data_IF_010394883745
#
_entry.id   IF_010394883745
#
_cell.length_a   1.000
_cell.length_b   1.000
_cell.length_c   1.000
_cell.angle_alpha   90.00
_cell.angle_beta   90.00
_cell.angle_gamma   90.00
#
_symmetry.space_group_name_H-M   'P 1'
#
loop_
_entity.id
_entity.type
_entity.pdbx_description
1 polymer ?
#
# COMPACT_ATOMS: atom_id res chain seq x y z
N UNK A 1 -16.46 -2.86 16.58
CA UNK A 1 -17.84 -2.80 16.53
C UNK A 1 -18.43 -3.89 15.71
N UNK A 2 -18.00 -4.08 14.42
CA UNK A 2 -18.42 -4.67 13.12
C UNK A 2 -17.80 -5.69 13.12
N UNK A 3 -16.36 -5.92 13.28
CA UNK A 3 -15.53 -7.49 13.43
C UNK A 3 -16.43 -8.43 14.22
N UNK A 4 -17.32 -8.25 14.83
CA UNK A 4 -18.00 -9.34 15.84
C UNK A 4 -19.15 -9.70 15.28
N UNK A 5 -20.11 -9.14 14.44
CA UNK A 5 -21.07 -9.78 13.47
C UNK A 5 -20.87 -11.25 12.53
N UNK A 6 -21.70 -11.83 12.79
CA UNK A 6 -21.43 -12.99 11.98
C UNK A 6 -21.71 -12.84 10.40
N UNK A 7 -21.28 -13.60 9.63
CA UNK A 7 -21.52 -13.34 8.45
C UNK A 7 -22.96 -13.11 7.52
N UNK A 8 -24.43 -13.93 8.25
CA UNK A 8 -25.14 -13.74 7.75
C UNK A 8 -26.10 -12.32 8.67
N UNK A 9 -25.73 -11.55 9.28
CA UNK A 9 -25.89 -10.44 9.79
C UNK A 9 -25.12 -9.34 9.13
N UNK A 10 -24.08 -9.63 8.60
CA UNK A 10 -23.69 -8.47 7.54
C UNK A 10 -24.10 -8.33 6.42
N UNK A 11 -24.68 -9.25 5.89
CA UNK A 11 -25.60 -9.78 4.47
C UNK A 11 -27.05 -9.03 4.41
N UNK A 12 -27.92 -8.78 5.75
CA UNK A 12 -29.01 -8.44 6.39
C UNK A 12 -29.37 -7.12 5.72
N UNK A 13 -30.85 -6.77 5.27
CA UNK A 13 -31.15 -5.85 5.17
C UNK A 13 -32.20 -5.49 6.28
N UNK A 14 -32.42 -5.23 7.14
CA UNK A 14 -31.80 -3.62 7.57
C UNK A 14 -30.39 -3.98 8.61
N UNK A 15 -29.44 -2.79 8.35
CA UNK A 15 -28.16 -2.92 8.56
C UNK A 15 -28.24 -2.85 10.46
N UNK A 16 -27.82 -4.51 10.61
CA UNK A 16 -28.13 -4.45 12.54
C UNK A 16 -26.99 -3.76 13.01
N UNK A 17 -26.89 -2.44 14.22
CA UNK A 17 -26.01 -1.64 14.32
C UNK A 17 -24.92 -2.36 15.44
N UNK A 18 -25.95 -3.16 16.56
CA UNK A 18 -25.31 -3.46 17.03
C UNK A 18 -25.39 -5.47 17.21
N UNK A 19 -24.69 -6.18 16.92
CA UNK A 19 -24.93 -7.57 17.06
C UNK A 19 -25.84 -8.10 18.06
N UNK A 20 -26.77 -8.78 17.22
CA UNK A 20 -27.18 -9.53 18.43
C UNK A 20 -27.02 -10.86 19.27
N UNK A 21 -25.93 -11.45 18.31
CA UNK A 21 -25.12 -12.94 19.01
C UNK A 21 -23.46 -12.17 19.08
N UNK A 22 -22.87 -11.58 19.76
CA UNK A 22 -21.17 -11.63 19.58
C UNK A 22 -20.96 -12.81 18.79
N UNK A 23 -20.06 -12.88 17.88
CA UNK A 23 -19.82 -14.61 17.02
C UNK A 23 -18.01 -13.81 17.18
N UNK A 24 -17.29 -15.01 17.43
CA UNK A 24 -15.73 -14.65 17.10
C UNK A 24 -15.20 -15.86 15.95
N UNK A 25 -16.09 -16.62 15.13
CA UNK A 25 -16.35 -17.18 14.00
C UNK A 25 -15.75 -16.95 13.11
N UNK A 26 -15.94 -15.07 12.65
CA UNK A 26 -15.08 -14.24 11.60
C UNK A 26 -13.79 -14.36 12.21
N UNK A 27 -13.55 -14.09 13.03
CA UNK A 27 -11.71 -13.99 13.69
C UNK A 27 -10.80 -15.27 13.64
N UNK A 28 -11.81 -16.30 14.18
CA UNK A 28 -11.09 -18.29 13.76
C UNK A 28 -10.82 -18.11 12.41
N UNK A 29 -11.91 -17.80 11.34
CA UNK A 29 -11.69 -17.83 9.89
C UNK A 29 -10.78 -17.48 9.26
N UNK A 30 -10.32 -16.14 9.50
CA UNK A 30 -9.47 -15.24 9.27
C UNK A 30 -7.71 -16.06 9.32
N UNK A 31 -7.67 -16.39 10.90
CA UNK A 31 -6.89 -17.59 11.45
C UNK A 31 -6.40 -18.54 10.57
N UNK A 32 -7.57 -18.98 10.27
CA UNK A 32 -7.45 -20.14 9.36
C UNK A 32 -7.32 -20.76 8.01
N UNK A 33 -7.26 -18.93 7.40
CA UNK A 33 -7.19 -18.55 5.74
C UNK A 33 -6.11 -17.96 5.70
N UNK A 34 -5.22 -18.05 6.66
CA UNK A 34 -3.58 -17.35 6.51
C UNK A 34 -3.56 -16.16 7.18
N UNK A 35 -4.32 -15.59 8.12
CA UNK A 35 -4.19 -13.92 8.12
C UNK A 35 -3.34 -13.93 9.08
N UNK A 36 -2.27 -14.76 9.78
CA UNK A 36 -1.11 -14.82 10.39
C UNK A 36 0.25 -14.79 9.40
N UNK A 37 0.08 -15.54 8.42
CA UNK A 37 1.16 -14.89 7.40
C UNK A 37 0.96 -13.30 7.02
N UNK A 38 -0.66 -13.40 6.52
CA UNK A 38 -0.76 -11.92 5.89
C UNK A 38 -0.17 -10.80 6.82
N UNK A 39 0.11 -11.13 8.29
CA UNK A 39 0.56 -9.99 9.06
C UNK A 39 1.93 -10.06 9.30
N UNK A 40 2.27 -11.22 9.55
CA UNK A 40 3.77 -11.41 9.39
C UNK A 40 4.61 -11.11 7.94
N UNK A 41 4.33 -11.09 6.85
CA UNK A 41 4.66 -10.50 6.06
C UNK A 41 4.51 -8.99 5.99
N UNK A 42 3.31 -8.38 6.03
CA UNK A 42 3.27 -6.77 6.11
C UNK A 42 3.79 -6.47 7.32
N UNK A 43 4.20 -7.06 8.30
CA UNK A 43 5.31 -6.85 9.35
C UNK A 43 6.55 -6.00 8.62
N UNK A 44 7.31 -7.80 8.46
CA UNK A 44 8.59 -7.51 7.66
C UNK A 44 8.92 -6.83 6.79
N UNK A 45 8.19 -6.75 5.82
CA UNK A 45 7.92 -5.67 4.92
C UNK A 45 7.79 -4.17 5.48
N UNK A 46 7.40 -3.92 5.86
CA UNK A 46 6.60 -2.29 6.88
C UNK A 46 8.59 -2.31 7.69
N UNK A 47 8.91 -3.06 8.42
CA UNK A 47 9.84 -2.63 9.18
C UNK A 47 11.12 -2.85 8.48
N UNK A 48 11.80 -3.85 7.65
CA UNK A 48 12.64 -2.92 6.43
C UNK A 48 12.96 -1.80 5.84
N UNK A 49 11.46 -1.42 5.10
CA UNK A 49 11.34 -0.66 4.51
C UNK A 49 11.74 0.76 5.20
N UNK A 50 11.22 0.98 6.43
CA UNK A 50 11.23 1.71 7.40
C UNK A 50 12.57 1.99 7.91
N UNK A 51 13.44 0.66 7.98
CA UNK A 51 14.59 1.16 8.50
C UNK A 51 15.61 1.65 7.45
N UNK A 52 15.97 0.79 6.12
CA UNK A 52 15.79 1.40 5.05
C UNK A 52 15.79 3.03 4.55
N UNK A 53 14.37 3.15 4.88
CA UNK A 53 13.88 4.71 4.57
C UNK A 53 14.86 5.55 5.59
N UNK A 54 15.06 5.16 6.97
CA UNK A 54 15.64 6.09 7.98
C UNK A 54 16.84 6.25 8.10
N UNK A 55 17.30 4.90 7.46
CA UNK A 55 18.84 4.81 7.38
C UNK A 55 19.70 5.88 6.09
N UNK A 56 19.05 5.75 4.72
CA UNK A 56 19.26 6.52 3.55
C UNK A 56 18.32 8.10 3.79
N UNK A 57 18.15 7.97 4.38
CA UNK A 57 16.90 9.30 4.71
C UNK A 57 17.41 10.48 5.39
N UNK A 58 17.78 9.57 6.90
CA UNK A 58 18.61 10.31 7.74
C UNK A 58 19.95 11.00 6.85
N UNK A 59 20.75 10.05 6.57
CA UNK A 59 21.87 10.53 5.79
C UNK A 59 21.58 12.11 4.76
N UNK A 60 20.67 11.30 4.11
CA UNK A 60 20.23 13.02 3.50
C UNK A 60 19.70 13.97 3.60
N UNK A 61 19.10 13.87 4.81
CA UNK A 61 18.64 15.27 5.73
C UNK A 61 19.56 15.67 6.85
N UNK A 62 20.56 15.04 7.03
CA UNK A 62 22.39 15.70 7.81
C UNK A 62 22.75 16.50 6.64
N UNK A 63 23.05 15.47 5.35
CA UNK A 63 23.85 16.03 4.48
C UNK A 63 22.69 17.92 3.79
N UNK A 64 22.01 17.86 3.60
CA UNK A 64 20.98 19.30 3.43
C UNK A 64 21.14 20.30 4.84
N UNK A 65 20.59 19.94 6.08
CA UNK A 65 20.76 20.52 7.17
C UNK A 65 21.86 20.91 7.08
N UNK A 66 23.43 20.27 7.37
CA UNK A 66 24.74 20.80 7.79
C UNK A 66 25.09 21.68 6.48
N UNK A 67 24.97 21.00 5.42
CA UNK A 67 26.37 21.45 4.02
C UNK A 67 24.93 22.85 3.24
N UNK A 68 23.84 22.24 3.40
CA UNK A 68 23.25 22.92 2.73
C UNK A 68 22.88 22.61 0.68
N UNK A 69 23.37 21.36 0.58
CA UNK A 69 23.66 20.57 -0.51
C UNK A 69 22.08 20.61 -1.33
N UNK A 70 22.43 21.48 -2.48
CA UNK A 70 21.47 21.68 -3.47
C UNK A 70 20.67 23.03 -3.37
N UNK A 71 21.07 24.03 -2.13
CA UNK A 71 20.61 25.24 -1.80
C UNK A 71 19.50 25.54 -1.19
N UNK A 72 19.13 26.74 -0.90
CA UNK A 72 18.09 27.34 0.07
C UNK A 72 16.53 26.51 -0.21
N UNK A 73 16.30 26.48 -1.53
CA UNK A 73 14.90 25.95 -2.68
C UNK A 73 15.09 24.81 -2.60
N UNK A 74 15.60 24.17 -2.52
CA UNK A 74 15.55 22.00 -2.87
C UNK A 74 14.76 21.77 -1.45
N UNK A 75 15.09 21.92 -0.08
CA UNK A 75 14.13 21.29 0.73
C UNK A 75 12.50 21.47 0.53
N UNK A 76 12.45 22.81 -0.06
CA UNK A 76 10.85 23.66 -0.15
C UNK A 76 10.59 22.66 -1.41
N UNK A 77 11.28 22.44 -2.52
CA UNK A 77 11.03 21.04 -3.46
C UNK A 77 10.68 20.08 -3.25
N UNK A 78 11.51 19.27 -2.14
CA UNK A 78 11.50 17.94 -1.63
C UNK A 78 9.77 18.23 -1.27
N UNK A 79 9.82 19.21 -0.45
CA UNK A 79 8.84 19.00 0.03
C UNK A 79 6.94 19.05 -0.39
N UNK A 80 6.78 20.18 -1.21
CA UNK A 80 6.04 19.96 -2.53
C UNK A 80 5.62 18.50 -3.50
N UNK A 81 6.25 17.47 -3.21
CA UNK A 81 6.58 16.43 -4.07
C UNK A 81 5.67 15.63 -3.23
N UNK A 82 5.71 15.73 -2.04
CA UNK A 82 4.68 15.31 -0.49
C UNK A 82 3.26 15.56 -0.77
N UNK A 83 3.16 17.15 -1.35
CA UNK A 83 1.31 17.58 -1.45
C UNK A 83 1.01 17.50 -3.05
N UNK A 84 1.92 16.43 -3.77
CA UNK A 84 1.26 15.97 -4.95
C UNK A 84 0.19 14.60 -4.70
N UNK A 85 -1.39 14.92 -4.99
CA UNK A 85 -1.92 13.82 -4.92
C UNK A 85 -1.31 12.91 -5.54
N UNK A 86 -1.67 11.79 -5.01
CA UNK A 86 -0.98 10.32 -5.89
C UNK A 86 -1.49 9.78 -6.97
N UNK A 87 -2.52 9.88 -7.29
CA UNK A 87 -3.51 10.07 -7.98
C UNK A 87 -2.95 10.23 -9.30
N UNK A 88 -2.04 11.73 -9.08
CA UNK A 88 -1.73 12.26 -10.39
C UNK A 88 -0.37 11.15 -11.09
N UNK A 89 0.21 10.55 -10.23
CA UNK A 89 1.09 9.81 -10.68
C UNK A 89 1.17 8.69 -11.17
N UNK A 90 0.18 8.02 -10.67
CA UNK A 90 -0.64 6.75 -10.95
C UNK A 90 -1.14 6.81 -12.51
N UNK A 91 -1.81 7.57 -13.30
CA UNK A 91 -2.31 7.95 -14.31
C UNK A 91 -1.69 7.43 -15.49
N UNK A 92 -0.19 8.60 -15.80
CA UNK A 92 1.05 8.48 -16.51
C UNK A 92 1.67 7.03 -16.54
N UNK A 93 1.53 6.39 -15.31
CA UNK A 93 2.41 5.13 -15.45
C UNK A 93 1.23 3.79 -15.70
N UNK A 94 0.32 4.17 -15.85
CA UNK A 94 -0.63 3.40 -16.50
C UNK A 94 -0.56 2.95 -17.86
N UNK A 95 -0.21 4.07 -18.00
CA UNK A 95 -0.54 4.73 -19.84
C UNK A 95 1.22 4.33 -20.28
N UNK A 96 2.32 4.03 -19.31
CA UNK A 96 3.70 4.04 -19.86
C UNK A 96 3.36 1.98 -19.85
N UNK A 97 2.09 1.73 -19.35
CA UNK A 97 2.63 0.31 -19.23
C UNK A 97 1.51 0.33 -20.52
N UNK A 98 0.92 0.71 -20.90
CA UNK A 98 -0.75 0.25 -21.84
C UNK A 98 0.03 0.97 -22.78
N UNK A 99 1.41 1.23 -23.60
CA UNK A 99 2.16 2.00 -24.53
C UNK A 99 2.21 0.62 -25.50
N UNK A 100 1.64 1.12 -27.34
CA UNK A 100 1.66 -0.14 -27.82
C UNK A 100 2.82 -1.40 -28.43
N UNK A 101 4.10 -0.55 -27.80
CA UNK A 101 5.35 -0.94 -27.66
C UNK A 101 5.69 -2.30 -27.15
N UNK A 102 5.12 -2.43 -25.60
CA UNK A 102 4.92 -3.45 -24.86
C UNK A 102 4.12 -4.28 -24.70
N UNK A 103 2.90 -4.10 -25.71
CA UNK A 103 1.73 -5.15 -25.85
C UNK A 103 1.91 -5.88 -26.88
N UNK A 104 3.32 -5.52 -27.94
CA UNK A 104 3.56 -6.49 -28.82
C UNK A 104 4.38 -8.00 -27.87
N UNK A 105 5.21 -7.84 -27.27
CA UNK A 105 5.46 -8.76 -26.07
C UNK A 105 5.21 -9.91 -25.81
N UNK A 106 3.98 -9.48 -24.86
CA UNK A 106 2.86 -10.72 -24.32
C UNK A 106 2.02 -11.22 -25.74
N UNK A 107 2.12 -10.83 -26.64
CA UNK A 107 1.37 -11.30 -27.76
C UNK A 107 2.14 -12.68 -28.47
N UNK A 108 3.61 -12.56 -28.74
CA UNK A 108 4.40 -13.43 -29.50
C UNK A 108 4.17 -14.35 -28.34
N UNK A 109 3.94 -14.69 -27.29
CA UNK A 109 4.20 -15.49 -26.25
C UNK A 109 2.37 -16.37 -26.28
N UNK A 110 1.94 -15.59 -26.33
CA UNK A 110 0.30 -16.08 -26.40
C UNK A 110 0.10 -16.93 -27.77
N UNK A 111 0.95 -17.24 -28.59
CA UNK A 111 1.12 -17.77 -29.76
C UNK A 111 1.88 -19.54 -29.82
N UNK A 112 2.33 -19.73 -28.81
CA UNK A 112 3.06 -20.69 -28.48
C UNK A 112 2.70 -21.25 -26.86
N UNK A 113 1.87 -21.47 -26.80
CA UNK A 113 0.45 -22.38 -25.69
C UNK A 113 -0.64 -22.67 -26.55
#
# INVERSE_FOLDING_TARGET
MTGFKSASEFMSSPPVWIPAIPSLRSFAHVIEVGGLDALKNSLIISSIATLLSLLIGSMAAYGLARYKVGGDQLPFFILSQRFMPPVAVIFPFLLMFKSPEMGGYLSGADLIV
#
